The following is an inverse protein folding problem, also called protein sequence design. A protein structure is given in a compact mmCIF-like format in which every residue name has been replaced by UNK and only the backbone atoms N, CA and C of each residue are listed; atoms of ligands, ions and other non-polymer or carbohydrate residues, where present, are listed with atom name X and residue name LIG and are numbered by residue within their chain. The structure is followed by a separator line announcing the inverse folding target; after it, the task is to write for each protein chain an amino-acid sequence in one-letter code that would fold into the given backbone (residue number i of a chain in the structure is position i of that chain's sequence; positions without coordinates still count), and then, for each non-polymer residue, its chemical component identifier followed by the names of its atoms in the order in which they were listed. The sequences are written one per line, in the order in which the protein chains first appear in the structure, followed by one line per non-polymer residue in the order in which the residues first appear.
data_IF_126877392416
#
_entry.id   IF_126877392416
#
_cell.length_a   1.000
_cell.length_b   1.000
_cell.length_c   1.000
_cell.angle_alpha   90.00
_cell.angle_beta   90.00
_cell.angle_gamma   90.00
#
_symmetry.space_group_name_H-M   'P 1'
#
loop_
_entity.id
_entity.type
_entity.pdbx_description
1 polymer ?
#
# COMPACT_ATOMS: atom_id res chain seq x y z
N UNK A 1 8.04 -26.55 -19.41
CA UNK A 1 7.55 -25.72 -18.13
C UNK A 1 7.13 -26.89 -17.06
N UNK A 2 7.34 -27.68 -16.19
CA UNK A 2 6.26 -27.79 -15.42
C UNK A 2 5.73 -27.35 -14.23
N UNK A 3 4.23 -27.26 -14.71
CA UNK A 3 3.46 -25.89 -13.50
C UNK A 3 4.01 -26.77 -12.37
N UNK A 4 4.96 -25.74 -11.71
CA UNK A 4 5.16 -26.04 -10.21
C UNK A 4 3.55 -25.67 -9.70
N UNK A 5 3.15 -26.62 -8.83
CA UNK A 5 1.98 -26.61 -7.70
C UNK A 5 1.85 -25.48 -6.52
N UNK A 6 1.00 -24.69 -7.35
CA UNK A 6 0.80 -23.35 -6.07
C UNK A 6 0.44 -23.97 -5.08
N UNK A 7 0.78 -23.63 -3.96
CA UNK A 7 -0.54 -23.11 -2.76
C UNK A 7 -1.71 -22.75 -2.81
N UNK A 8 -2.22 -22.63 -2.82
CA UNK A 8 -3.74 -22.50 -1.76
C UNK A 8 -3.43 -21.24 -1.36
N UNK A 9 -4.43 -20.40 -1.71
CA UNK A 9 -3.85 -18.67 -1.28
C UNK A 9 -5.63 -18.16 -0.68
N UNK A 10 -5.32 -17.74 0.40
CA UNK A 10 -6.70 -17.71 1.54
C UNK A 10 -6.39 -15.84 1.29
N UNK A 11 -5.66 -15.16 0.76
CA UNK A 11 -6.20 -13.77 1.13
C UNK A 11 -6.80 -13.31 -0.33
N UNK A 12 -7.42 -11.99 0.05
CA UNK A 12 -8.07 -11.65 -1.17
C UNK A 12 -7.45 -10.48 -1.27
N UNK A 13 -7.29 -10.10 -2.40
CA UNK A 13 -6.87 -8.66 -2.52
C UNK A 13 -7.82 -7.67 -3.81
N UNK A 14 -7.73 -6.43 -3.84
CA UNK A 14 -8.19 -5.28 -4.52
C UNK A 14 -7.38 -4.72 -5.10
N UNK A 15 -7.65 -3.76 -5.96
CA UNK A 15 -6.82 -2.65 -6.54
C UNK A 15 -7.62 -1.53 -5.96
N UNK A 16 -7.06 -0.31 -6.32
CA UNK A 16 -7.45 1.13 -6.03
C UNK A 16 -8.77 1.35 -6.61
N UNK A 17 -9.03 0.80 -7.95
CA UNK A 17 -10.95 0.74 -8.45
C UNK A 17 -11.86 0.00 -7.60
N UNK A 18 -11.44 -0.91 -6.22
CA UNK A 18 -12.11 -1.85 -5.92
C UNK A 18 -12.53 -3.23 -5.90
N UNK A 19 -11.75 -3.30 -7.72
CA UNK A 19 -11.85 -4.26 -8.29
C UNK A 19 -11.39 -5.76 -7.51
N UNK A 20 -11.79 -6.83 -7.71
CA UNK A 20 -11.34 -8.22 -7.60
C UNK A 20 -9.78 -8.53 -7.73
N UNK A 21 -8.77 -9.07 -7.64
CA UNK A 21 -7.57 -9.81 -8.12
C UNK A 21 -7.80 -11.04 -8.32
N UNK A 22 -7.47 -11.57 -9.30
CA UNK A 22 -7.97 -13.12 -9.26
C UNK A 22 -7.01 -13.87 -8.78
N UNK A 23 -6.06 -14.23 -7.88
CA UNK A 23 -5.16 -15.16 -7.20
C UNK A 23 -5.17 -16.33 -7.57
N UNK A 24 -4.22 -17.09 -8.72
CA UNK A 24 -3.84 -18.69 -8.59
C UNK A 24 -3.10 -19.08 -7.37
N UNK A 25 -2.47 -18.45 -6.51
CA UNK A 25 -2.01 -19.06 -5.24
C UNK A 25 -0.63 -18.72 -4.91
N UNK A 26 0.47 -19.01 -4.17
CA UNK A 26 1.48 -18.41 -3.57
C UNK A 26 2.38 -19.97 -3.85
N UNK A 27 3.77 -19.58 -3.87
CA UNK A 27 4.78 -20.34 -3.38
C UNK A 27 5.90 -19.66 -3.54
N UNK A 28 7.09 -20.27 -3.23
CA UNK A 28 9.25 -20.15 -3.55
C UNK A 28 9.48 -20.13 -4.74
N UNK A 29 9.91 -19.40 -5.33
CA UNK A 29 10.43 -19.74 -6.69
C UNK A 29 11.80 -19.19 -6.62
N UNK A 30 12.95 -20.25 -7.35
CA UNK A 30 14.12 -19.82 -7.29
C UNK A 30 14.44 -18.58 -7.92
N UNK A 31 15.12 -17.54 -7.54
CA UNK A 31 15.68 -16.37 -8.33
C UNK A 31 16.55 -15.90 -8.24
N UNK A 32 17.74 -15.55 -9.25
CA UNK A 32 19.03 -15.20 -9.04
C UNK A 32 19.00 -13.72 -10.20
N UNK A 33 19.58 -12.68 -8.79
CA UNK A 33 19.39 -10.98 -9.40
C UNK A 33 20.84 -10.75 -8.29
N UNK A 34 21.99 -10.16 -9.62
CA UNK A 34 23.20 -9.56 -9.48
C UNK A 34 23.80 -10.99 -8.70
N UNK A 35 24.32 -10.64 -7.37
CA UNK A 35 25.03 -11.17 -6.55
C UNK A 35 23.68 -12.19 -5.36
N UNK A 36 22.44 -12.41 -5.60
CA UNK A 36 21.95 -12.71 -4.77
C UNK A 36 21.38 -14.02 -5.45
N UNK A 37 21.27 -15.39 -4.78
CA UNK A 37 20.46 -16.32 -5.56
C UNK A 37 20.17 -17.23 -4.35
N UNK A 38 18.82 -17.26 -4.13
CA UNK A 38 17.61 -17.90 -3.29
C UNK A 38 16.03 -18.12 -3.67
N UNK A 39 15.71 -18.20 -3.12
CA UNK A 39 13.73 -18.55 -3.20
C UNK A 39 13.56 -17.54 -2.60
N UNK A 40 12.85 -16.57 -3.24
CA UNK A 40 11.31 -15.96 -2.87
C UNK A 40 10.21 -16.15 -2.96
N UNK A 41 9.28 -15.64 -2.39
CA UNK A 41 7.91 -15.76 -2.43
C UNK A 41 7.05 -15.11 -3.30
N UNK A 42 6.55 -15.47 -4.26
CA UNK A 42 5.79 -15.21 -5.34
C UNK A 42 4.20 -15.46 -4.76
N UNK A 43 3.34 -14.73 -5.40
CA UNK A 43 1.45 -14.97 -5.54
C UNK A 43 1.30 -14.70 -6.66
N UNK A 44 0.61 -15.85 -7.12
CA UNK A 44 0.83 -15.39 -8.86
C UNK A 44 -0.60 -15.22 -8.99
N UNK A 45 -1.08 -14.20 -9.73
CA UNK A 45 -2.89 -14.11 -10.11
C UNK A 45 -3.03 -14.52 -11.69
N UNK A 46 -3.97 -14.73 -12.15
CA UNK A 46 -4.75 -14.82 -12.99
C UNK A 46 -4.29 -13.76 -14.48
N UNK A 47 -4.79 -13.45 -15.38
CA UNK A 47 -4.53 -12.50 -16.46
C UNK A 47 -2.83 -11.77 -16.51
N UNK A 48 -3.38 -10.59 -17.54
CA UNK A 48 -2.06 -10.03 -17.57
C UNK A 48 -1.92 -9.13 -16.69
N UNK A 49 -2.07 -9.08 -15.56
CA UNK A 49 -1.74 -7.41 -14.81
C UNK A 49 -0.24 -7.44 -14.38
N UNK A 50 0.21 -5.88 -14.38
CA UNK A 50 1.33 -5.75 -14.12
C UNK A 50 2.14 -6.44 -12.90
N UNK A 51 3.13 -6.66 -12.98
CA UNK A 51 3.76 -7.84 -11.89
C UNK A 51 4.38 -6.64 -11.05
N UNK A 52 3.85 -6.65 -9.54
CA UNK A 52 4.35 -5.82 -8.47
C UNK A 52 5.59 -6.42 -7.67
N UNK A 53 6.30 -5.91 -7.06
CA UNK A 53 7.49 -6.08 -6.31
C UNK A 53 7.20 -5.73 -4.75
N UNK A 54 6.88 -6.86 -3.91
CA UNK A 54 6.11 -6.83 -2.41
C UNK A 54 8.31 -6.04 -1.97
N UNK A 55 7.71 -5.42 -0.38
CA UNK A 55 8.66 -5.62 0.44
C UNK A 55 9.14 -6.58 0.97
N UNK A 56 8.79 -7.31 0.65
CA UNK A 56 9.63 -8.92 1.17
C UNK A 56 10.83 -8.97 0.32
N UNK A 57 10.46 -8.44 -0.91
CA UNK A 57 12.10 -8.73 -2.08
C UNK A 57 13.05 -7.89 -1.68
N UNK A 58 12.60 -6.70 -0.85
CA UNK A 58 13.70 -5.46 -0.84
C UNK A 58 15.13 -6.01 -0.48
N UNK A 59 15.10 -6.92 0.76
CA UNK A 59 16.79 -7.12 1.13
C UNK A 59 17.06 -7.86 -0.27
N UNK A 60 16.64 -8.79 -0.37
CA UNK A 60 17.51 -9.92 -1.56
C UNK A 60 17.50 -8.72 -2.58
N UNK A 61 17.10 -7.71 -2.80
CA UNK A 61 17.15 -7.08 -4.52
C UNK A 61 18.13 -5.55 -3.63
N UNK A 62 18.87 -5.89 -2.26
CA UNK A 62 19.83 -4.37 -1.70
C UNK A 62 18.61 -3.27 -2.03
N UNK A 63 17.56 -3.00 -1.65
CA UNK A 63 16.81 -1.76 -2.10
C UNK A 63 16.64 -1.59 -0.26
N UNK A 64 16.52 -0.38 0.01
CA UNK A 64 15.85 -0.01 1.24
C UNK A 64 14.93 1.62 0.45
N UNK A 65 14.16 1.70 2.13
CA UNK A 65 12.82 2.92 1.52
C UNK A 65 14.27 4.26 1.94
N UNK A 66 14.76 5.11 1.75
CA UNK A 66 14.67 5.98 2.08
C UNK A 66 13.55 7.17 2.16
N UNK A 67 13.56 7.88 2.72
CA UNK A 67 12.90 9.66 3.17
C UNK A 67 11.51 9.29 3.11
N UNK A 68 11.17 7.80 4.13
CA UNK A 68 9.56 8.22 4.83
C UNK A 68 9.53 9.65 5.53
N UNK A 69 9.24 10.47 5.04
CA UNK A 69 8.78 11.65 6.10
C UNK A 69 8.07 11.26 7.15
N UNK A 70 8.40 10.59 7.70
CA UNK A 70 8.40 10.43 9.32
C UNK A 70 7.10 11.63 9.36
N UNK A 71 6.16 11.69 10.01
CA UNK A 71 5.12 12.54 10.50
C UNK A 71 5.80 12.29 11.57
N UNK A 72 6.76 13.00 12.05
CA UNK A 72 7.39 13.50 13.47
C UNK A 72 5.65 14.31 14.19
N UNK A 73 5.63 13.59 15.19
CA UNK A 73 4.17 14.23 15.64
C UNK A 73 4.68 15.42 16.58
N UNK A 74 5.35 15.68 15.93
CA UNK A 74 6.21 17.16 16.22
C UNK A 74 4.35 17.95 16.33
N UNK A 75 4.15 17.79 17.01
CA UNK A 75 3.04 18.82 18.26
C UNK A 75 1.91 18.98 17.06
N UNK A 76 1.15 17.81 16.99
CA UNK A 76 -0.71 17.49 16.70
C UNK A 76 -1.02 19.19 17.54
N UNK A 77 -0.75 19.47 18.58
CA UNK A 77 -1.36 20.62 19.42
C UNK A 77 -1.45 21.52 18.93
N UNK A 78 0.02 21.97 17.99
CA UNK A 78 0.28 23.16 16.66
C UNK A 78 -1.10 22.93 15.95
N UNK A 79 -0.66 21.81 15.08
CA UNK A 79 -1.67 21.76 14.30
C UNK A 79 -3.36 21.58 13.82
N UNK A 80 -3.87 21.61 15.42
CA UNK A 80 -5.42 21.82 16.43
C UNK A 80 -5.04 23.15 16.11
N UNK A 81 -4.14 23.49 16.38
CA UNK A 81 -4.23 25.00 16.84
C UNK A 81 -4.39 26.22 15.42
N UNK A 82 -3.48 25.56 14.59
CA UNK A 82 -3.16 26.67 13.60
C UNK A 82 -5.00 26.35 12.53
N UNK A 83 -5.46 25.28 12.99
CA UNK A 83 -6.53 25.09 12.11
C UNK A 83 -7.70 24.48 12.74
N UNK A 84 -7.75 25.34 13.88
CA UNK A 84 -8.88 24.88 14.36
C UNK A 84 -10.43 25.35 14.09
N UNK A 85 -10.82 26.40 13.49
CA UNK A 85 -11.65 26.03 12.61
C UNK A 85 -11.96 24.68 11.40
N UNK A 86 -11.16 23.97 11.20
CA UNK A 86 -11.07 22.80 10.32
C UNK A 86 -11.73 21.61 11.17
N UNK A 87 -11.25 21.51 12.51
CA UNK A 87 -11.97 20.74 13.67
C UNK A 87 -12.88 21.07 14.57
N UNK A 88 -13.71 22.51 14.40
CA UNK A 88 -14.51 22.89 15.27
C UNK A 88 -15.39 21.97 14.62
N UNK A 89 -16.69 22.41 15.62
CA UNK A 89 -18.24 22.23 15.28
C UNK A 89 -18.64 22.93 14.34
N UNK A 90 -18.58 23.73 14.01
CA UNK A 90 -18.70 24.72 13.02
C UNK A 90 -18.45 24.36 11.53
N UNK A 91 -17.32 23.26 11.20
CA UNK A 91 -16.82 23.12 9.90
C UNK A 91 -18.08 23.09 8.87
N UNK A 92 -18.47 23.48 7.95
CA UNK A 92 -19.16 23.74 6.73
C UNK A 92 -20.44 24.35 7.11
N UNK A 93 -20.60 24.93 8.51
CA UNK A 93 -21.62 26.19 8.37
C UNK A 93 -21.10 27.38 8.30
N UNK A 94 -22.03 28.02 7.83
CA UNK A 94 -22.08 29.47 6.95
C UNK A 94 -21.73 30.55 8.34
N UNK A 95 -20.68 31.61 8.60
CA UNK A 95 -20.06 32.21 9.36
C UNK A 95 -20.51 33.29 9.31
N UNK A 96 -21.30 34.14 7.64
CA UNK A 96 -21.55 35.43 6.68
C UNK A 96 -22.70 35.81 7.66
N UNK A 97 -23.14 36.88 7.48
CA UNK A 97 -24.57 38.17 7.67
C UNK A 97 -25.74 36.72 7.08
N UNK A 98 -26.66 36.71 8.19
CA UNK A 98 -27.91 35.50 7.47
C UNK A 98 -28.25 36.20 6.18
N UNK A 99 -28.43 35.38 5.49
CA UNK A 99 -29.84 35.60 4.04
C UNK A 99 -30.49 36.17 4.68
N UNK A 100 -31.33 37.39 4.94
CA UNK A 100 -32.67 37.45 4.82
C UNK A 100 -33.67 37.38 3.28
N UNK A 101 -34.83 36.99 3.51
CA UNK A 101 -35.76 36.61 2.51
C UNK A 101 -36.59 37.25 2.43
#
# INVERSE_FOLDING_TARGET
FKKKELRDCKLNFRDYQGATIPIMGTGKFAVQFQQFQGELPLLVVDGALPSLLGLDWFPALGLNIGGIHSIVTSDLNKLYADFSDVFSEGLGCYVGTPISF
#
